data_IF_635567085582
#
_entry.id   IF_635567085582
#
_cell.length_a   1.000
_cell.length_b   1.000
_cell.length_c   1.000
_cell.angle_alpha   90.00
_cell.angle_beta   90.00
_cell.angle_gamma   90.00
#
_symmetry.space_group_name_H-M   'P 1'
#
loop_
_entity.id
_entity.type
_entity.pdbx_description
1 polymer ?
#
# COMPACT_ATOMS: atom_id res chain seq x y z
N UNK A 1 -7.36 -0.17 -36.64
CA UNK A 1 -8.93 -1.37 -36.77
C UNK A 1 -9.09 -1.50 -35.61
N UNK A 2 -10.57 -1.08 -35.09
CA UNK A 2 -11.08 -1.16 -33.72
C UNK A 2 -10.92 -2.19 -32.82
N UNK A 3 -10.60 -3.47 -33.67
CA UNK A 3 -10.26 -4.32 -32.85
C UNK A 3 -8.66 -4.38 -31.97
N UNK A 4 -7.51 -3.82 -32.62
CA UNK A 4 -6.46 -2.37 -31.86
C UNK A 4 -6.72 -2.12 -31.05
N UNK A 5 -7.34 -1.26 -31.18
CA UNK A 5 -7.66 -0.01 -30.06
C UNK A 5 -8.76 -0.83 -28.77
N UNK A 6 -9.55 -1.92 -29.01
CA UNK A 6 -10.05 -2.82 -28.40
C UNK A 6 -9.22 -3.47 -27.31
N UNK A 7 -8.20 -3.97 -27.41
CA UNK A 7 -6.95 -4.92 -27.20
C UNK A 7 -6.08 -3.93 -26.39
N UNK A 8 -6.10 -2.88 -26.44
CA UNK A 8 -4.98 -1.19 -25.76
C UNK A 8 -5.96 -1.02 -24.94
N UNK A 9 -6.91 -0.69 -24.98
CA UNK A 9 -7.78 -0.16 -23.79
C UNK A 9 -8.12 -1.75 -22.97
N UNK A 10 -8.19 -2.95 -23.80
CA UNK A 10 -8.21 -3.83 -22.10
C UNK A 10 -6.47 -3.90 -21.73
N UNK A 11 -5.96 -4.05 -22.20
CA UNK A 11 -4.30 -3.85 -21.51
C UNK A 11 -4.26 -2.92 -20.52
N UNK A 12 -4.53 -1.59 -21.12
CA UNK A 12 -4.03 -0.53 -20.32
C UNK A 12 -5.86 -0.57 -18.52
N UNK A 13 -6.82 -1.22 -18.87
CA UNK A 13 -7.79 -1.98 -17.84
C UNK A 13 -7.20 -2.68 -16.92
N UNK A 14 -6.35 -3.83 -17.39
CA UNK A 14 -5.31 -4.91 -16.79
C UNK A 14 -4.29 -4.48 -16.07
N UNK A 15 -3.52 -3.20 -16.55
CA UNK A 15 -2.84 -2.52 -16.10
C UNK A 15 -2.90 -1.86 -15.18
N UNK A 16 -4.23 -0.93 -14.81
CA UNK A 16 -5.16 -0.47 -14.35
C UNK A 16 -5.42 -1.39 -13.25
N UNK A 17 -5.75 -2.19 -13.22
CA UNK A 17 -6.27 -3.45 -12.25
C UNK A 17 -5.34 -3.74 -11.14
N UNK A 18 -3.72 -4.10 -11.63
CA UNK A 18 -3.22 -4.65 -11.31
C UNK A 18 -2.08 -3.43 -10.36
N UNK A 19 -2.44 -2.01 -10.22
CA UNK A 19 -1.86 -1.26 -9.26
C UNK A 19 -2.37 -1.40 -7.97
N UNK A 20 -1.19 -1.69 -7.32
CA UNK A 20 -1.84 -1.49 -5.84
C UNK A 20 -2.54 -0.49 -5.44
N UNK A 21 -4.01 -0.74 -4.63
CA UNK A 21 -4.78 0.26 -4.32
C UNK A 21 -3.71 0.63 -3.32
N UNK A 22 -4.31 2.07 -3.05
CA UNK A 22 -3.79 3.12 -1.43
C UNK A 22 -4.02 2.37 -0.43
N UNK A 23 -5.01 1.53 -0.07
CA UNK A 23 -4.92 0.57 1.27
C UNK A 23 -3.52 -0.54 0.99
N UNK A 24 -3.54 -1.03 0.30
CA UNK A 24 -2.37 -2.07 -0.37
C UNK A 24 -0.60 -1.06 0.35
N UNK A 25 -0.75 -0.18 -0.15
CA UNK A 25 0.40 0.62 -0.43
C UNK A 25 0.94 1.02 0.89
N UNK A 26 -0.51 1.20 1.77
CA UNK A 26 -0.02 1.52 3.52
C UNK A 26 -0.05 0.43 3.89
N UNK A 27 -0.60 -0.56 4.12
CA UNK A 27 0.06 -1.85 4.58
C UNK A 27 1.23 -2.31 4.03
N UNK A 28 1.49 -2.55 3.27
CA UNK A 28 3.12 -2.61 2.58
C UNK A 28 3.97 -2.02 3.24
N UNK A 29 3.84 -0.62 3.80
CA UNK A 29 4.86 0.15 4.71
C UNK A 29 4.69 -0.23 5.74
N UNK A 30 3.57 -0.27 6.79
CA UNK A 30 3.75 -1.05 8.05
C UNK A 30 4.20 -2.54 8.27
N UNK A 31 3.99 -3.04 6.76
CA UNK A 31 5.11 -4.45 7.20
C UNK A 31 6.24 -4.31 7.10
N UNK A 32 6.74 -3.15 6.13
CA UNK A 32 8.25 -3.08 6.48
C UNK A 32 8.79 -2.46 7.33
N UNK A 33 7.78 -1.48 8.13
CA UNK A 33 8.25 -0.76 9.47
C UNK A 33 8.33 -2.31 10.53
N UNK A 34 7.53 -2.56 10.56
CA UNK A 34 7.40 -3.81 11.67
C UNK A 34 8.46 -4.96 11.37
N UNK A 35 8.94 -5.03 9.88
CA UNK A 35 10.31 -5.93 9.84
C UNK A 35 11.29 -4.90 10.57
N UNK A 36 11.70 -3.39 9.76
CA UNK A 36 12.61 -2.91 10.58
C UNK A 36 12.72 -2.75 12.07
N UNK A 37 11.63 -2.65 13.00
CA UNK A 37 11.48 -3.02 14.49
C UNK A 37 12.04 -4.18 14.98
N UNK A 38 12.13 -5.48 14.14
CA UNK A 38 12.33 -6.44 14.73
C UNK A 38 14.05 -6.82 14.55
N UNK A 39 14.46 -5.54 14.03
CA UNK A 39 16.07 -5.93 14.23
C UNK A 39 16.64 -4.60 14.26
N UNK A 40 16.06 -3.27 15.03
CA UNK A 40 16.33 -2.23 15.63
C UNK A 40 17.05 -2.50 16.94
N UNK A 41 18.17 -1.96 16.87
CA UNK A 41 19.02 -2.51 18.61
C UNK A 41 19.00 -1.25 19.53
N UNK A 42 18.10 0.17 18.69
CA UNK A 42 18.21 1.23 19.44
C UNK A 42 16.57 1.31 19.85
N UNK A 43 15.90 1.47 21.08
CA UNK A 43 14.66 1.18 21.61
C UNK A 43 13.77 1.99 21.51
N UNK A 44 14.61 3.38 21.69
CA UNK A 44 14.25 4.63 21.31
C UNK A 44 13.44 4.83 19.40
N UNK A 45 14.76 4.44 19.04
CA UNK A 45 14.53 4.15 17.34
C UNK A 45 13.18 3.26 16.82
N UNK A 46 13.13 2.15 17.56
CA UNK A 46 11.97 1.00 17.49
C UNK A 46 10.70 1.50 18.39
N UNK A 47 10.68 2.27 18.93
CA UNK A 47 9.43 3.02 19.27
C UNK A 47 9.29 4.55 18.56
N UNK A 48 10.14 4.58 17.65
CA UNK A 48 9.47 5.36 16.66
C UNK A 48 9.04 4.78 15.66
N UNK A 49 9.75 3.73 15.20
CA UNK A 49 9.20 3.14 13.78
C UNK A 49 7.76 2.08 14.52
N UNK A 50 7.57 1.93 15.48
CA UNK A 50 5.99 1.34 16.31
C UNK A 50 5.07 2.38 16.29
N UNK A 51 5.41 3.92 16.38
CA UNK A 51 4.67 4.65 16.38
C UNK A 51 3.93 4.68 14.82
N UNK A 52 5.12 4.90 13.50
CA UNK A 52 4.91 5.16 12.06
C UNK A 52 3.92 3.90 11.59
N UNK A 53 4.66 2.79 12.38
CA UNK A 53 3.68 1.28 11.63
C UNK A 53 2.24 1.53 11.67
N UNK A 54 2.30 2.21 13.22
CA UNK A 54 0.69 2.35 13.80
C UNK A 54 -0.09 3.53 12.85
N UNK A 55 0.86 4.47 12.40
CA UNK A 55 0.29 5.55 11.47
C UNK A 55 -0.17 5.42 9.92
N UNK A 56 0.49 3.79 9.22
CA UNK A 56 0.74 3.44 8.14
C UNK A 56 -1.18 2.80 8.58
N UNK A 57 -1.13 1.66 9.37
CA UNK A 57 -2.05 0.93 9.35
C UNK A 57 -3.60 1.82 9.35
N UNK A 58 -3.48 2.97 10.27
CA UNK A 58 -4.58 3.96 10.30
C UNK A 58 -4.57 4.36 9.09
N UNK A 59 -3.88 4.92 8.25
CA UNK A 59 -3.67 5.19 6.76
C UNK A 59 -4.34 4.27 5.56
N UNK A 60 -4.03 2.96 6.24
CA UNK A 60 -4.53 1.63 5.34
C UNK A 60 -6.00 1.57 5.59
N UNK A 61 -6.36 1.66 6.74
CA UNK A 61 -8.25 1.67 7.19
C UNK A 61 -9.17 2.70 6.45
N UNK A 62 -8.06 4.01 6.77
CA UNK A 62 -9.13 4.96 6.23
C UNK A 62 -9.08 4.91 4.42
N UNK A 63 -7.85 4.27 3.96
CA UNK A 63 -8.08 4.19 2.57
C UNK A 63 -8.74 3.23 2.37
N UNK A 64 -8.94 2.16 2.50
CA UNK A 64 -9.85 0.85 2.42
C UNK A 64 -11.42 1.39 2.49
N UNK A 65 -11.70 2.23 3.79
CA UNK A 65 -12.79 2.89 3.81
C UNK A 65 -13.27 4.03 2.64
N UNK A 66 -12.12 4.62 2.08
CA UNK A 66 -12.39 6.04 1.60
C UNK A 66 -12.42 5.34 -0.27
N UNK A 67 -11.67 4.36 -0.66
CA UNK A 67 -11.83 3.55 -1.78
C UNK A 67 -13.02 2.94 -2.29
N UNK A 68 -13.71 2.52 -1.04
CA UNK A 68 -15.02 1.45 -0.87
C UNK A 68 -16.37 2.60 -1.03
N UNK A 69 -16.24 3.66 -1.26
CA UNK A 69 -17.50 4.47 -1.19
C UNK A 69 -17.72 5.06 -2.66
#
# INVERSE_FOLDING_TARGET
>A
SEQRLAREAERMRAELAARPTRAEAYRQVADDLALMQSVEPDPRHAAGLYSAEQCARRMADAAEAGDGS
#
